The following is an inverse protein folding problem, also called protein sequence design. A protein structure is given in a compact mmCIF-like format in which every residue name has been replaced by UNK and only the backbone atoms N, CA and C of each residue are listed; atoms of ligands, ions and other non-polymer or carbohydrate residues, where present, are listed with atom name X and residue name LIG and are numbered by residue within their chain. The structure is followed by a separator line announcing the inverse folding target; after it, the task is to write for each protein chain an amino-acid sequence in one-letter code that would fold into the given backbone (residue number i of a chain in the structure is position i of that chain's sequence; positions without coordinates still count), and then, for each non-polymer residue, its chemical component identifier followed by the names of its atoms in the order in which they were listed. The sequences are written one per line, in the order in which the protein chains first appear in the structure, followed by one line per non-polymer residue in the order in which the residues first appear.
data_IF_524140361985
#
_entry.id   IF_524140361985
#
_cell.length_a   1.000
_cell.length_b   1.000
_cell.length_c   1.000
_cell.angle_alpha   90.00
_cell.angle_beta   90.00
_cell.angle_gamma   90.00
#
_symmetry.space_group_name_H-M   'P 1'
#
loop_
_entity.id
_entity.type
_entity.pdbx_description
1 polymer ?
#
# COMPACT_ATOMS: atom_id res chain seq x y z
N UNK A 1 -0.11 -6.74 -8.79
CA UNK A 1 0.64 -6.91 -10.27
C UNK A 1 -0.82 -6.56 -11.12
N UNK A 2 -1.24 -5.39 -11.08
CA UNK A 2 -2.75 -5.12 -11.91
C UNK A 2 -2.06 -4.65 -13.21
N UNK A 3 -0.39 -3.71 -13.04
CA UNK A 3 0.32 -3.24 -14.27
C UNK A 3 1.17 -3.85 -15.54
N UNK A 4 1.12 -4.98 -14.72
CA UNK A 4 2.22 -6.55 -15.17
C UNK A 4 1.53 -6.92 -15.91
N UNK A 5 1.63 -7.27 -17.62
CA UNK A 5 1.07 -8.51 -18.30
C UNK A 5 0.69 -9.77 -17.69
N UNK A 6 -0.75 -10.43 -18.15
CA UNK A 6 -1.32 -11.40 -17.48
C UNK A 6 -0.29 -12.83 -17.44
N UNK A 7 0.33 -13.41 -18.54
CA UNK A 7 1.43 -14.32 -18.37
C UNK A 7 2.43 -13.81 -17.67
N UNK A 8 2.79 -12.95 -17.44
CA UNK A 8 4.10 -12.52 -16.21
C UNK A 8 3.50 -12.30 -14.95
N UNK A 9 2.58 -12.18 -14.61
CA UNK A 9 2.09 -12.04 -13.14
C UNK A 9 1.25 -13.42 -13.03
N UNK A 10 1.23 -14.62 -14.14
CA UNK A 10 1.16 -15.71 -13.05
C UNK A 10 2.36 -16.87 -13.49
N UNK A 11 3.32 -16.55 -14.09
CA UNK A 11 4.78 -16.80 -13.91
C UNK A 11 4.69 -16.34 -12.20
N UNK A 12 5.02 -15.10 -11.76
CA UNK A 12 5.54 -14.77 -10.70
C UNK A 12 4.92 -15.48 -9.91
N UNK A 13 3.33 -15.46 -10.28
CA UNK A 13 3.02 -15.98 -9.22
C UNK A 13 3.15 -17.66 -8.64
N UNK A 14 3.47 -18.32 -9.79
CA UNK A 14 3.44 -20.02 -9.52
C UNK A 14 5.20 -20.26 -8.67
N UNK A 15 6.08 -18.97 -9.37
CA UNK A 15 7.26 -19.32 -8.91
C UNK A 15 7.66 -18.75 -7.71
N UNK A 16 6.73 -18.06 -7.45
CA UNK A 16 6.98 -17.14 -5.40
C UNK A 16 5.82 -18.38 -4.62
N UNK A 17 5.19 -19.01 -5.35
CA UNK A 17 4.36 -19.99 -4.75
C UNK A 17 5.08 -20.91 -4.72
N UNK A 18 5.60 -21.61 -5.23
CA UNK A 18 6.87 -22.79 -5.57
C UNK A 18 8.09 -22.88 -4.57
N UNK A 19 8.49 -21.30 -4.41
CA UNK A 19 9.61 -21.00 -3.08
C UNK A 19 8.74 -20.69 -1.85
N UNK A 20 7.59 -21.01 -1.63
CA UNK A 20 7.19 -20.84 -0.20
C UNK A 20 6.88 -18.99 -0.20
N UNK A 21 7.50 -18.07 -1.10
CA UNK A 21 7.23 -16.96 -0.79
C UNK A 21 5.76 -16.43 -0.57
N UNK A 22 5.08 -16.90 -0.87
CA UNK A 22 3.56 -16.81 -1.02
C UNK A 22 2.98 -17.15 -0.18
N UNK A 23 2.31 -16.11 0.55
CA UNK A 23 1.44 -16.70 1.98
C UNK A 23 -0.38 -16.66 1.67
N UNK A 24 -0.80 -17.56 2.56
CA UNK A 24 -2.28 -17.59 1.94
C UNK A 24 -2.71 -16.37 2.63
N UNK A 25 -3.61 -15.96 2.10
CA UNK A 25 -4.86 -14.31 2.30
C UNK A 25 -4.82 -14.21 4.05
N UNK A 26 -5.65 -15.51 3.97
CA UNK A 26 -5.84 -15.75 5.92
C UNK A 26 -4.86 -15.22 6.58
N UNK A 27 -3.64 -15.45 6.11
CA UNK A 27 -2.18 -14.80 7.32
C UNK A 27 -2.25 -13.15 7.09
N UNK A 28 -2.27 -12.40 6.00
CA UNK A 28 -2.59 -11.13 5.65
C UNK A 28 -3.68 -10.99 6.73
N UNK A 29 -4.95 -11.86 6.79
CA UNK A 29 -5.75 -10.78 7.03
C UNK A 29 -5.79 -11.23 9.04
N UNK A 30 -5.16 -12.15 9.42
CA UNK A 30 -4.45 -12.34 10.88
C UNK A 30 -3.46 -11.26 11.05
N UNK A 31 -2.42 -10.76 10.67
CA UNK A 31 -1.77 -10.24 10.48
C UNK A 31 -1.96 -8.84 10.64
N UNK A 32 -3.46 -8.24 9.57
CA UNK A 32 -3.84 -6.75 10.13
C UNK A 32 -4.75 -6.57 11.28
N UNK A 33 -5.27 -7.89 11.60
CA UNK A 33 -5.86 -8.05 12.79
C UNK A 33 -4.98 -7.46 14.29
N UNK A 34 -4.15 -8.45 14.26
CA UNK A 34 -3.02 -8.20 14.96
C UNK A 34 -2.22 -7.04 14.94
N UNK A 35 -1.74 -6.02 13.78
CA UNK A 35 -1.68 -5.14 13.90
C UNK A 35 -2.47 -3.90 14.66
N UNK A 36 -4.36 -4.30 14.07
CA UNK A 36 -5.35 -3.27 14.51
C UNK A 36 -5.41 -3.19 16.05
N UNK A 37 -5.19 -4.79 16.56
CA UNK A 37 -5.02 -4.73 18.45
C UNK A 37 -4.25 -4.51 18.65
N UNK A 38 -2.82 -4.32 18.05
CA UNK A 38 -1.42 -4.04 18.94
C UNK A 38 -1.52 -2.92 20.00
N UNK A 39 -0.95 -2.70 21.27
CA UNK A 39 -1.23 -1.59 22.26
C UNK A 39 -0.61 -0.14 21.42
N UNK A 40 -0.61 0.58 22.13
CA UNK A 40 0.26 2.03 21.44
C UNK A 40 1.67 2.12 21.12
N UNK A 41 2.43 1.31 22.41
CA UNK A 41 4.22 0.96 22.29
C UNK A 41 4.39 0.14 21.38
N UNK A 42 3.58 -0.34 20.69
CA UNK A 42 3.78 -1.47 18.92
C UNK A 42 3.85 -0.25 17.98
N UNK A 43 3.33 0.76 18.05
CA UNK A 43 3.71 1.49 17.19
C UNK A 43 4.55 1.70 16.14
N UNK A 44 4.59 1.72 14.84
CA UNK A 44 5.62 2.05 13.86
C UNK A 44 6.22 0.45 13.41
N UNK A 45 5.62 -0.94 14.15
CA UNK A 45 5.71 -2.00 14.21
C UNK A 45 5.36 -2.74 12.50
N UNK A 46 5.73 -3.62 11.96
CA UNK A 46 5.65 -4.05 10.84
C UNK A 46 5.08 -5.27 11.22
N UNK A 47 3.87 -5.73 11.69
CA UNK A 47 3.03 -7.14 11.55
C UNK A 47 2.73 -7.88 10.07
N UNK A 48 2.98 -9.56 10.30
CA UNK A 48 3.50 -10.18 9.06
C UNK A 48 3.03 -11.81 9.24
N UNK A 49 2.48 -11.65 8.85
CA UNK A 49 1.86 -13.82 8.87
C UNK A 49 1.23 -14.18 9.82
N UNK A 50 0.62 -13.28 10.65
CA UNK A 50 -0.45 -13.71 11.69
C UNK A 50 0.30 -14.03 13.20
N UNK A 51 -0.22 -14.49 14.02
CA UNK A 51 -0.10 -14.45 15.69
C UNK A 51 0.93 -13.76 16.43
N UNK A 52 0.36 -12.20 16.42
CA UNK A 52 2.15 -11.13 16.52
C UNK A 52 3.08 -11.32 15.68
N UNK A 53 3.27 -12.27 14.96
CA UNK A 53 4.72 -12.26 14.58
C UNK A 53 4.71 -10.80 13.69
N UNK A 54 6.42 -10.35 14.07
CA UNK A 54 6.60 -9.15 13.14
C UNK A 54 8.02 -9.26 11.99
N UNK A 55 8.31 -8.36 11.27
CA UNK A 55 9.52 -8.24 10.32
C UNK A 55 9.65 -6.83 10.74
N UNK A 56 11.88 -6.90 10.70
CA UNK A 56 12.14 -5.78 10.78
C UNK A 56 12.14 -4.73 9.60
N UNK A 57 12.13 -3.77 9.54
CA UNK A 57 12.33 -2.54 8.43
C UNK A 57 12.89 -2.13 8.20
N UNK A 58 12.95 -1.86 6.96
CA UNK A 58 15.00 -1.43 6.48
C UNK A 58 15.50 -0.55 7.27
N UNK A 59 16.38 -0.33 6.66
CA UNK A 59 17.28 1.10 7.57
C UNK A 59 16.43 2.34 7.10
N UNK A 60 16.13 2.28 5.60
CA UNK A 60 15.74 3.52 4.67
C UNK A 60 14.22 3.87 5.11
N UNK A 61 13.27 3.24 5.67
CA UNK A 61 11.91 2.85 6.05
C UNK A 61 12.46 4.04 7.11
N UNK A 62 13.52 4.56 8.17
CA UNK A 62 13.44 5.12 9.37
C UNK A 62 13.80 6.57 8.91
N UNK A 63 14.37 6.74 7.25
CA UNK A 63 14.80 8.07 7.33
C UNK A 63 13.39 9.27 7.63
N UNK A 64 13.35 9.33 8.20
CA UNK A 64 12.52 10.76 8.81
C UNK A 64 12.27 12.13 7.90
N UNK A 65 13.21 12.30 7.17
CA UNK A 65 13.56 13.85 6.03
C UNK A 65 12.73 12.72 4.93
N UNK A 66 13.23 11.54 4.64
CA UNK A 66 12.41 11.01 3.21
C UNK A 66 10.89 10.89 3.21
N UNK A 67 10.52 9.94 4.33
CA UNK A 67 9.42 10.17 4.68
C UNK A 67 8.71 11.49 4.43
N UNK A 68 9.05 12.48 5.40
CA UNK A 68 8.52 13.79 5.04
C UNK A 68 8.02 14.61 3.44
N UNK A 69 9.69 14.04 2.66
CA UNK A 69 9.65 14.78 1.25
C UNK A 69 8.53 14.00 0.70
N UNK A 70 8.42 12.61 1.09
CA UNK A 70 7.87 11.42 0.27
C UNK A 70 6.41 11.97 0.27
N UNK A 71 5.88 12.24 1.87
CA UNK A 71 4.42 12.74 2.09
C UNK A 71 3.94 13.99 1.74
N UNK A 72 4.59 14.75 1.84
CA UNK A 72 4.79 16.51 1.02
C UNK A 72 4.59 16.06 -0.31
N UNK A 73 5.45 15.61 -1.37
CA UNK A 73 5.06 15.45 -2.62
C UNK A 73 3.61 14.81 -3.12
N UNK A 74 3.59 13.68 -2.20
CA UNK A 74 1.83 12.80 -2.54
C UNK A 74 1.00 13.66 -2.16
N UNK A 75 0.65 14.46 -1.40
CA UNK A 75 -0.60 14.83 -0.88
C UNK A 75 -0.30 16.61 -2.00
N UNK A 76 0.63 16.75 -2.34
CA UNK A 76 0.82 17.63 -3.50
C UNK A 76 -0.06 17.14 -5.15
N UNK A 77 0.48 15.66 -5.03
CA UNK A 77 -0.38 15.10 -6.31
C UNK A 77 -1.62 14.77 -6.07
N UNK A 78 -1.93 14.79 -4.91
CA UNK A 78 -3.46 14.24 -4.94
C UNK A 78 -4.28 15.54 -4.85
N UNK A 79 -3.99 16.58 -3.92
CA UNK A 79 -4.78 17.44 -4.56
C UNK A 79 -4.75 18.39 -6.08
N UNK A 80 -3.82 18.69 -6.72
CA UNK A 80 -3.43 18.54 -7.99
C UNK A 80 -4.44 17.63 -8.77
N UNK A 81 -4.34 16.40 -8.84
CA UNK A 81 -5.49 15.28 -9.52
C UNK A 81 -6.94 15.43 -8.95
N UNK A 82 -7.06 16.00 -7.52
CA UNK A 82 -8.35 16.34 -7.12
C UNK A 82 -9.00 17.87 -7.81
N UNK A 83 -8.30 18.70 -8.07
CA UNK A 83 -8.63 19.57 -8.44
C UNK A 83 -9.13 19.23 -9.99
N UNK A 84 -7.65 19.11 -11.22
CA UNK A 84 -7.85 18.47 -12.51
C UNK A 84 -9.63 17.62 -11.92
N UNK A 85 -9.73 16.94 -11.41
CA UNK A 85 -11.20 16.08 -11.31
C UNK A 85 -12.56 17.05 -11.37
N UNK A 86 -12.46 17.74 -10.52
CA UNK A 86 -13.06 18.97 -10.13
C UNK A 86 -13.65 19.81 -11.12
N UNK A 87 -12.68 20.48 -12.13
CA UNK A 87 -12.57 21.12 -13.35
C UNK A 87 -13.07 20.15 -14.49
N UNK A 88 -13.14 19.31 -14.71
CA UNK A 88 -13.73 18.13 -15.77
C UNK A 88 -15.28 18.09 -15.71
N UNK A 89 -15.38 17.50 -14.12
CA UNK A 89 -16.82 17.57 -13.48
C UNK A 89 -17.85 18.79 -13.82
N UNK A 90 -16.65 19.72 -13.38
CA UNK A 90 -17.82 20.78 -13.66
C UNK A 90 -17.84 21.74 -15.15
N UNK A 91 -16.89 21.16 -16.20
CA UNK A 91 -17.09 21.51 -17.79
C UNK A 91 -18.00 20.70 -18.21
N UNK A 92 -18.04 19.16 -17.73
CA UNK A 92 -19.13 18.86 -17.84
C UNK A 92 -20.44 18.81 -17.65
N UNK A 93 -20.70 19.42 -16.41
CA UNK A 93 -22.37 19.94 -16.36
C UNK A 93 -22.83 21.20 -16.75
N UNK A 94 -21.77 21.83 -17.38
CA UNK A 94 -22.07 23.01 -17.94
C UNK A 94 -22.36 22.86 -19.61
N UNK A 95 -21.65 21.64 -20.22
CA UNK A 95 -22.01 21.75 -21.71
C UNK A 95 -23.31 20.79 -21.86
N UNK A 96 -24.33 20.39 -20.90
CA UNK A 96 -25.50 19.83 -20.91
C UNK A 96 -26.47 21.41 -20.58
N UNK A 97 -26.26 22.43 -20.48
CA UNK A 97 -26.67 22.99 -20.47
C UNK A 97 -27.07 23.91 -22.02
#
# INVERSE_FOLDING_TARGET
MREVPSCLSSLAFQVLKSLGLLQSPKNGVSSLIDAALAPPEASGVYFFGGKGRTVDSSVLSHNTKLAKELWDISDNLFMEASLAFKETASSESDNWL
#
